data_IF_697669435329
#
_entry.id   IF_697669435329
#
_cell.length_a   1.000
_cell.length_b   1.000
_cell.length_c   1.000
_cell.angle_alpha   90.00
_cell.angle_beta   90.00
_cell.angle_gamma   90.00
#
_symmetry.space_group_name_H-M   'P 1'
#
loop_
_entity.id
_entity.type
_entity.pdbx_description
1 polymer ?
#
# COMPACT_ATOMS: atom_id res chain seq x y z
N UNK A 1 12.87 -13.99 7.24
CA UNK A 1 11.92 -14.70 7.44
C UNK A 1 12.73 -15.17 9.02
N UNK A 2 14.17 -14.99 8.94
CA UNK A 2 15.05 -15.51 9.61
C UNK A 2 14.92 -14.68 11.24
N UNK A 3 15.27 -13.41 10.76
CA UNK A 3 14.90 -12.76 11.75
C UNK A 3 13.39 -12.79 12.40
N UNK A 4 12.36 -12.79 12.04
CA UNK A 4 10.91 -12.81 12.80
C UNK A 4 10.76 -13.78 12.83
N UNK A 5 11.88 -15.48 12.73
CA UNK A 5 11.31 -16.38 13.18
C UNK A 5 12.28 -16.73 14.35
N UNK A 6 13.54 -16.26 14.55
CA UNK A 6 14.10 -15.42 15.91
C UNK A 6 13.36 -15.46 16.66
N UNK A 7 12.74 -14.21 16.48
CA UNK A 7 11.84 -13.09 17.96
C UNK A 7 10.68 -13.91 18.04
N UNK A 8 9.74 -14.59 17.38
CA UNK A 8 8.78 -15.57 17.25
C UNK A 8 8.84 -16.70 18.53
N UNK A 9 10.27 -17.45 18.52
CA UNK A 9 10.67 -18.55 18.89
C UNK A 9 11.52 -18.10 20.41
N UNK A 10 11.71 -16.65 20.65
CA UNK A 10 12.06 -15.89 21.94
C UNK A 10 11.20 -15.70 23.11
N UNK A 11 10.88 -16.54 23.84
CA UNK A 11 9.48 -16.63 24.59
C UNK A 11 10.06 -15.62 25.91
N UNK A 12 10.79 -15.14 26.29
CA UNK A 12 11.04 -14.27 27.19
C UNK A 12 11.79 -13.12 26.99
N UNK A 13 11.80 -12.09 25.42
CA UNK A 13 12.89 -11.28 25.66
C UNK A 13 12.07 -10.48 24.37
N UNK A 14 11.50 -10.46 23.02
CA UNK A 14 11.24 -9.15 22.65
C UNK A 14 9.20 -9.53 22.29
N UNK A 15 8.46 -8.23 22.74
CA UNK A 15 7.20 -8.71 22.02
C UNK A 15 6.84 -7.98 20.60
N UNK A 16 7.40 -6.83 20.47
CA UNK A 16 7.19 -6.37 19.26
C UNK A 16 8.29 -6.56 18.51
N UNK A 17 8.27 -6.72 17.05
CA UNK A 17 8.92 -6.68 15.95
C UNK A 17 8.44 -5.64 15.03
N UNK A 18 9.51 -4.64 14.60
CA UNK A 18 8.83 -3.78 13.91
C UNK A 18 9.45 -3.77 12.52
N UNK A 19 8.83 -4.23 11.18
CA UNK A 19 8.98 -4.52 10.04
C UNK A 19 9.45 -3.18 9.37
N UNK A 20 10.61 -1.94 8.62
CA UNK A 20 10.91 -0.88 7.95
C UNK A 20 10.80 -1.54 6.48
N UNK A 21 10.68 -0.49 5.83
CA UNK A 21 11.09 -0.36 4.56
C UNK A 21 10.34 0.42 3.73
N UNK A 22 11.04 0.69 2.10
CA UNK A 22 10.12 2.14 1.63
C UNK A 22 9.22 1.70 1.13
N UNK A 23 8.33 2.42 0.32
CA UNK A 23 7.00 2.26 -0.43
C UNK A 23 7.39 1.43 -1.55
N UNK A 24 6.48 0.72 -1.88
CA UNK A 24 6.70 -0.23 -2.73
C UNK A 24 7.85 -1.59 -2.32
N UNK A 25 8.60 -1.68 -0.93
CA UNK A 25 9.33 -2.77 -0.73
C UNK A 25 8.70 -3.93 -0.91
N UNK A 26 7.72 -4.20 -0.50
CA UNK A 26 6.94 -5.76 -0.37
C UNK A 26 6.55 -6.27 1.12
N UNK A 27 6.20 -5.20 2.37
CA UNK A 27 6.70 -5.52 3.59
C UNK A 27 4.63 -6.19 3.60
N UNK A 28 3.77 -5.59 3.30
CA UNK A 28 2.55 -6.08 2.95
C UNK A 28 2.36 -7.41 2.70
N UNK A 29 3.29 -7.66 1.45
CA UNK A 29 3.35 -8.89 1.17
C UNK A 29 4.16 -9.98 1.93
N UNK A 30 5.17 -9.28 2.12
CA UNK A 30 6.26 -10.12 3.68
C UNK A 30 5.01 -10.57 4.17
N UNK A 31 4.39 -9.74 5.25
CA UNK A 31 3.37 -9.93 6.05
C UNK A 31 1.99 -11.22 5.97
N UNK A 32 1.55 -10.83 4.64
CA UNK A 32 0.25 -12.03 4.47
C UNK A 32 1.28 -13.48 3.63
N UNK A 33 2.02 -13.49 3.73
CA UNK A 33 2.89 -15.03 3.17
C UNK A 33 3.78 -15.47 4.75
N UNK A 34 3.80 -14.59 5.68
CA UNK A 34 4.53 -14.78 6.83
C UNK A 34 3.19 -15.49 7.89
N UNK A 35 2.08 -14.67 7.82
CA UNK A 35 0.49 -15.07 8.47
C UNK A 35 0.24 -16.61 7.58
N UNK A 36 0.48 -16.74 6.20
CA UNK A 36 -0.06 -18.26 5.37
C UNK A 36 0.98 -19.23 6.42
N UNK A 37 2.32 -18.62 6.01
CA UNK A 37 3.33 -19.93 6.42
C UNK A 37 3.15 -20.34 8.11
N UNK A 38 2.53 -19.48 9.20
CA UNK A 38 2.25 -19.60 10.46
C UNK A 38 1.04 -20.31 10.74
N UNK A 39 -0.45 -20.51 9.84
CA UNK A 39 -1.52 -20.95 9.73
C UNK A 39 -1.02 -22.30 9.11
N UNK A 40 -0.14 -22.48 8.17
CA UNK A 40 0.16 -24.11 7.99
C UNK A 40 0.57 -24.92 9.15
N UNK A 41 1.74 -24.49 9.61
CA UNK A 41 2.34 -24.89 10.91
C UNK A 41 1.32 -24.70 12.20
N UNK A 42 0.38 -23.77 12.48
CA UNK A 42 -0.45 -24.19 13.50
C UNK A 42 -1.08 -25.02 13.80
N UNK A 43 -1.57 -26.04 12.48
CA UNK A 43 -2.12 -27.27 13.09
C UNK A 43 -1.54 -28.52 14.27
N UNK A 44 0.19 -28.16 13.70
CA UNK A 44 0.95 -29.03 13.92
C UNK A 44 1.54 -28.73 15.58
N UNK A 45 1.77 -27.24 15.98
CA UNK A 45 2.20 -26.75 16.91
C UNK A 45 1.17 -26.17 18.21
N UNK A 46 -0.56 -26.35 17.29
CA UNK A 46 -1.74 -25.30 18.04
C UNK A 46 -0.66 -24.00 19.25
N UNK A 47 0.17 -23.47 18.38
CA UNK A 47 0.32 -22.47 19.86
C UNK A 47 -0.57 -20.73 19.07
N UNK A 48 0.48 -19.71 18.90
CA UNK A 48 -0.76 -18.45 18.71
C UNK A 48 -1.39 -18.36 17.57
N UNK A 49 -2.66 -17.90 17.30
CA UNK A 49 -3.08 -17.42 16.43
C UNK A 49 -2.30 -16.77 15.45
N UNK A 50 -2.09 -17.03 14.33
CA UNK A 50 -1.66 -15.88 13.71
C UNK A 50 -3.00 -15.05 13.20
N UNK A 51 -2.47 -13.47 13.03
CA UNK A 51 -4.05 -12.60 12.64
C UNK A 51 -3.40 -11.67 12.01
N UNK A 52 -3.51 -10.98 10.55
CA UNK A 52 -2.98 -10.41 9.86
C UNK A 52 -4.39 -9.27 9.97
N UNK A 53 -4.16 -8.06 10.26
CA UNK A 53 -4.47 -6.77 10.63
C UNK A 53 -4.11 -5.74 9.85
N UNK A 54 -4.60 -5.51 8.87
CA UNK A 54 -4.80 -4.14 8.04
C UNK A 54 -5.46 -3.09 8.84
N UNK A 55 -4.27 -2.05 9.36
CA UNK A 55 -4.50 -1.18 10.23
C UNK A 55 -5.46 -0.08 9.49
N UNK A 56 -5.17 0.34 8.28
CA UNK A 56 -5.69 1.52 7.69
C UNK A 56 -7.39 1.44 7.44
N UNK A 57 -7.82 0.11 8.12
CA UNK A 57 -9.23 -0.40 7.60
C UNK A 57 -9.47 -0.47 9.35
N UNK A 58 -8.67 -0.15 10.15
CA UNK A 58 -9.85 -0.06 11.67
C UNK A 58 -9.66 0.99 12.26
N UNK A 59 -11.26 1.64 12.19
CA UNK A 59 -11.34 2.97 12.95
C UNK A 59 -10.29 3.03 14.25
N UNK A 60 -10.10 4.09 14.36
CA UNK A 60 -9.48 4.51 16.25
C UNK A 60 -8.74 2.60 16.32
N UNK A 61 -7.47 2.80 15.86
CA UNK A 61 -6.80 1.52 16.32
C UNK A 61 -5.92 1.18 17.66
N UNK A 62 -5.89 2.70 17.99
CA UNK A 62 -5.39 2.39 19.14
C UNK A 62 -6.36 2.24 20.83
N UNK A 63 -7.78 1.32 19.69
CA UNK A 63 -8.02 1.33 21.13
C UNK A 63 -9.35 0.16 20.72
N UNK A 64 -8.89 -1.09 21.17
CA UNK A 64 -9.72 -2.33 20.90
C UNK A 64 -9.50 -3.06 19.57
N UNK A 65 -8.20 -2.55 18.96
CA UNK A 65 -7.66 -3.65 18.01
C UNK A 65 -8.00 -4.71 17.44
N UNK A 66 -7.90 -5.71 18.31
CA UNK A 66 -8.02 -7.60 18.01
C UNK A 66 -9.60 -7.32 18.42
N UNK A 67 -10.60 -6.92 18.90
CA UNK A 67 -11.61 -7.03 18.63
C UNK A 67 -12.66 -6.56 17.70
N UNK A 68 -12.22 -5.79 17.33
CA UNK A 68 -12.70 -4.90 16.85
C UNK A 68 -11.99 -5.68 15.14
N UNK A 69 -10.76 -5.61 14.63
CA UNK A 69 -10.79 -6.73 13.57
C UNK A 69 -11.56 -7.98 13.81
N UNK A 70 -11.59 -8.69 14.51
CA UNK A 70 -12.50 -10.32 14.72
C UNK A 70 -14.33 -9.80 14.52
N UNK A 71 -14.56 -8.64 14.36
CA UNK A 71 -15.94 -8.29 15.08
C UNK A 71 -16.00 -8.26 12.85
N UNK A 72 -15.26 -7.16 12.12
CA UNK A 72 -15.37 -7.27 10.92
C UNK A 72 -14.75 -8.48 10.14
N UNK A 73 -14.86 -10.10 11.07
CA UNK A 73 -14.68 -11.27 10.49
C UNK A 73 -15.85 -11.57 10.84
N UNK A 74 -16.72 -11.54 11.45
CA UNK A 74 -17.95 -11.97 11.98
C UNK A 74 -18.30 -12.77 12.69
N UNK A 75 -17.05 -12.75 14.00
CA UNK A 75 -17.06 -13.01 15.21
C UNK A 75 -17.99 -12.37 16.24
N UNK A 76 -18.93 -13.19 17.10
CA UNK A 76 -20.06 -12.76 18.47
C UNK A 76 -18.72 -12.12 19.55
N UNK A 77 -19.66 -11.23 20.11
CA UNK A 77 -18.98 -11.18 21.70
C UNK A 77 -18.75 -12.00 22.49
N UNK A 78 -19.52 -13.48 22.82
CA UNK A 78 -19.26 -14.14 23.31
C UNK A 78 -17.51 -15.26 23.00
N UNK A 79 -17.54 -15.14 21.32
CA UNK A 79 -16.86 -16.04 20.91
C UNK A 79 -15.02 -15.19 20.94
N UNK A 80 -15.80 -13.86 20.70
CA UNK A 80 -14.51 -12.61 20.92
C UNK A 80 -13.72 -12.91 22.56
N UNK A 81 -14.60 -12.75 23.80
CA UNK A 81 -14.46 -13.15 25.29
C UNK A 81 -13.73 -14.34 25.27
N UNK A 82 -13.87 -15.43 24.41
CA UNK A 82 -14.06 -16.65 24.85
C UNK A 82 -11.90 -17.02 23.85
N UNK A 83 -12.03 -16.26 23.16
CA UNK A 83 -10.85 -16.17 22.09
C UNK A 83 -9.79 -15.35 23.13
N UNK A 84 -10.21 -13.96 23.87
CA UNK A 84 -9.61 -13.37 24.56
C UNK A 84 -8.90 -14.03 25.68
N UNK A 85 -10.01 -14.77 26.45
CA UNK A 85 -9.28 -14.97 27.60
C UNK A 85 -8.33 -16.29 27.56
N UNK A 86 -8.46 -17.45 26.22
CA UNK A 86 -7.68 -18.96 26.23
C UNK A 86 -6.92 -18.75 25.17
N UNK A 87 -6.56 -18.10 24.25
CA UNK A 87 -5.68 -17.87 23.15
C UNK A 87 -4.85 -16.78 22.73
N UNK A 88 -3.28 -17.15 22.57
CA UNK A 88 -2.13 -16.59 21.96
C UNK A 88 -2.56 -16.23 21.01
N UNK A 89 -2.06 -14.62 20.52
CA UNK A 89 -2.39 -14.74 19.12
C UNK A 89 -0.59 -13.84 18.76
N UNK A 90 -0.32 -14.07 17.47
CA UNK A 90 0.87 -13.30 16.49
C UNK A 90 -0.05 -12.39 16.11
N UNK A 91 -0.17 -10.76 16.03
CA UNK A 91 -0.65 -9.70 15.77
C UNK A 91 0.75 -9.24 14.67
N UNK A 92 -0.21 -9.33 13.55
CA UNK A 92 0.66 -8.83 11.76
C UNK A 92 -0.54 -7.59 11.49
N UNK A 93 0.47 -6.63 12.11
CA UNK A 93 -0.55 -5.32 12.03
C UNK A 93 0.56 -4.50 10.78
N UNK A 94 -0.36 -4.58 9.46
CA UNK A 94 0.34 -3.98 8.40
C UNK A 94 -0.27 -2.36 8.14
N UNK A 95 0.58 -1.85 7.81
CA UNK A 95 0.53 0.08 7.07
C UNK A 95 0.54 0.71 8.02
N UNK A 96 1.13 0.83 9.57
CA UNK A 96 0.73 1.95 10.67
C UNK A 96 0.81 3.20 10.02
N UNK A 97 2.19 3.71 8.96
CA UNK A 97 2.03 5.14 8.97
C UNK A 97 1.03 5.51 7.56
N UNK A 98 0.14 4.70 7.38
CA UNK A 98 -1.22 4.73 6.81
C UNK A 98 -2.41 5.63 7.95
N UNK A 99 -2.18 5.12 8.98
CA UNK A 99 -2.86 5.61 10.25
C UNK A 99 -3.01 6.72 10.88
N UNK A 100 -2.27 7.89 10.35
CA UNK A 100 -1.82 8.95 10.99
C UNK A 100 -1.70 9.35 12.72
N UNK A 101 -1.49 7.88 12.96
CA UNK A 101 -1.46 7.55 14.59
C UNK A 101 0.06 8.07 14.76
N UNK A 102 0.44 8.80 15.99
CA UNK A 102 1.48 8.52 16.68
C UNK A 102 1.61 7.27 18.26
N UNK A 103 0.65 6.59 17.77
CA UNK A 103 0.24 6.08 19.58
C UNK A 103 1.43 4.89 19.24
N UNK A 104 1.38 4.34 20.50
CA UNK A 104 2.06 3.16 20.60
C UNK A 104 0.78 2.01 20.71
N UNK A 105 0.59 1.17 19.90
CA UNK A 105 -0.63 0.22 19.63
C UNK A 105 -0.14 -0.61 20.80
N UNK A 106 1.49 -1.19 21.00
CA UNK A 106 0.49 -2.00 21.81
C UNK A 106 0.35 -2.03 23.00
N UNK A 107 1.25 -0.43 23.63
CA UNK A 107 0.61 -0.05 25.12
C UNK A 107 -0.50 0.24 25.10
N UNK A 108 -1.41 0.79 23.67
CA UNK A 108 -2.88 1.93 24.17
C UNK A 108 -3.73 0.25 24.18
N UNK A 109 -3.38 -0.91 23.07
CA UNK A 109 -4.30 -1.94 22.96
C UNK A 109 -4.15 -3.01 25.09
N UNK A 110 -3.21 -2.26 25.03
CA UNK A 110 -3.07 -3.04 27.10
C UNK A 110 -2.83 -4.31 26.66
N UNK A 111 -1.89 -4.95 25.39
CA UNK A 111 -1.60 -6.63 25.31
C UNK A 111 -0.74 -6.85 26.32
N UNK A 112 -1.06 -8.01 26.61
CA UNK A 112 -0.25 -8.76 27.54
C UNK A 112 -0.69 -8.32 28.76
N UNK A 113 -1.46 -7.30 29.19
CA UNK A 113 -1.35 -7.07 31.02
C UNK A 113 -2.89 -8.12 31.05
N UNK A 114 -3.36 -7.91 32.60
CA UNK A 114 -4.03 -8.88 33.18
C UNK A 114 -5.56 -9.15 32.93
N UNK A 115 -5.85 -9.75 32.05
CA UNK A 115 -7.23 -9.58 31.28
C UNK A 115 -7.38 -9.26 30.31
N UNK A 116 -6.50 -9.03 29.71
CA UNK A 116 -6.24 -8.52 28.16
C UNK A 116 -5.89 -9.67 27.15
N UNK A 117 -5.53 -9.34 25.78
CA UNK A 117 -5.27 -9.94 24.77
C UNK A 117 -3.72 -10.30 24.75
N UNK A 118 -3.35 -11.50 24.92
CA UNK A 118 -1.97 -11.85 25.14
C UNK A 118 -1.84 -12.62 23.33
N UNK A 119 -0.47 -11.64 23.53
CA UNK A 119 0.36 -11.55 22.06
C UNK A 119 1.61 -10.90 21.80
N UNK A 120 2.01 -11.75 20.87
CA UNK A 120 3.34 -10.87 20.31
C UNK A 120 3.02 -9.87 18.84
N UNK A 121 3.28 -8.78 18.68
CA UNK A 121 3.38 -7.88 17.72
C UNK A 121 4.01 -7.94 16.66
N UNK A 122 4.35 -7.84 15.58
CA UNK A 122 4.48 -7.78 14.26
C UNK A 122 3.72 -6.32 13.77
N UNK A 123 4.30 -5.32 13.58
CA UNK A 123 4.43 -4.21 13.12
C UNK A 123 4.93 -3.46 11.42
N UNK A 124 4.03 -3.39 10.47
CA UNK A 124 4.60 -2.34 9.47
C UNK A 124 4.53 -0.88 9.62
N UNK A 125 5.53 -0.18 9.08
CA UNK A 125 5.93 1.09 8.56
C UNK A 125 6.73 1.41 7.75
N UNK A 126 6.38 2.38 6.65
CA UNK A 126 7.67 3.39 5.88
C UNK A 126 8.71 3.62 6.62
N UNK A 127 9.82 3.35 6.22
CA UNK A 127 11.00 4.03 6.87
C UNK A 127 11.06 5.60 7.12
N UNK A 128 10.26 6.32 6.05
CA UNK A 128 10.43 7.51 5.85
C UNK A 128 9.41 8.37 6.85
N UNK A 129 8.44 7.46 7.43
CA UNK A 129 7.73 8.10 8.12
C UNK A 129 7.94 8.33 9.57
N UNK A 130 9.32 7.86 9.57
CA UNK A 130 9.97 7.42 11.39
C UNK A 130 10.59 8.60 11.60
N UNK A 131 10.45 9.82 12.75
CA UNK A 131 11.01 10.64 13.09
C UNK A 131 12.23 9.99 14.19
N UNK A 132 13.15 11.14 14.40
CA UNK A 132 14.72 10.77 15.40
C UNK A 132 14.16 9.54 16.17
N UNK A 133 12.74 9.99 17.34
CA UNK A 133 12.03 9.46 18.49
C UNK A 133 11.10 8.39 18.04
N UNK A 134 11.41 7.63 17.09
CA UNK A 134 9.96 6.92 16.46
C UNK A 134 9.99 5.63 17.66
N UNK A 135 11.26 5.28 18.31
CA UNK A 135 10.82 4.02 19.04
C UNK A 135 9.93 4.46 20.46
N UNK A 136 9.64 5.49 20.53
CA UNK A 136 8.51 5.48 21.76
C UNK A 136 7.48 4.88 20.94
N UNK A 137 6.95 4.93 20.13
CA UNK A 137 5.70 4.18 19.13
C UNK A 137 5.33 3.24 18.99
N UNK A 138 6.49 2.40 19.53
CA UNK A 138 6.92 1.06 19.31
C UNK A 138 6.88 0.34 20.62
N UNK A 139 8.10 0.81 21.20
CA UNK A 139 8.36 0.14 22.38
C UNK A 139 7.42 -0.10 23.69
N UNK A 140 6.77 -1.31 23.93
CA UNK A 140 6.19 -1.59 25.50
C UNK A 140 6.55 -0.69 26.30
N UNK A 141 5.37 -0.26 26.86
CA UNK A 141 5.86 0.25 28.09
C UNK A 141 4.67 0.09 29.26
N UNK A 142 5.28 -1.03 29.71
CA UNK A 142 4.32 -1.39 30.95
C UNK A 142 4.79 -0.18 32.17
N UNK A 143 3.29 0.05 32.73
CA UNK A 143 3.48 0.93 33.80
C UNK A 143 3.90 0.09 35.08
N UNK A 144 4.32 -1.07 35.18
CA UNK A 144 4.56 -2.03 36.45
C UNK A 144 5.62 -1.94 36.67
N UNK A 145 6.83 -1.87 35.56
CA UNK A 145 8.06 -2.36 35.94
C UNK A 145 8.63 -1.27 36.00
N UNK A 146 9.23 -0.48 36.78
CA UNK A 146 10.01 0.81 37.48
C UNK A 146 11.73 0.03 37.53
N UNK A 147 11.92 -1.21 37.08
CA UNK A 147 13.51 -1.35 36.80
C UNK A 147 13.90 -1.39 35.09
N UNK A 148 14.91 -0.40 35.26
CA UNK A 148 15.57 0.08 33.87
C UNK A 148 16.05 -0.18 32.95
N UNK A 149 16.65 -1.97 33.60
CA UNK A 149 17.39 -2.63 32.77
C UNK A 149 16.57 -3.65 32.10
N UNK A 150 15.57 -4.27 32.20
CA UNK A 150 14.84 -4.45 31.41
C UNK A 150 13.92 -4.41 30.18
N UNK A 151 14.13 -3.06 30.03
CA UNK A 151 13.22 -2.12 29.10
C UNK A 151 13.58 -1.78 27.67
N UNK A 152 15.06 -2.13 27.33
CA UNK A 152 15.64 -2.14 25.93
C UNK A 152 15.56 -2.68 24.97
N UNK A 153 14.74 -3.90 25.50
CA UNK A 153 15.06 -5.30 24.75
C UNK A 153 14.06 -5.92 23.96
N UNK A 154 12.60 -5.04 24.35
CA UNK A 154 10.99 -5.95 24.28
C UNK A 154 10.56 -5.19 22.79
N UNK A 155 11.56 -4.01 21.86
CA UNK A 155 11.16 -4.75 20.25
C UNK A 155 12.86 -4.45 19.83
N UNK A 156 12.24 -5.17 18.89
CA UNK A 156 13.29 -5.35 17.48
C UNK A 156 12.85 -5.13 16.13
N UNK A 157 13.37 -4.56 15.60
CA UNK A 157 13.49 -3.98 14.41
C UNK A 157 14.27 -4.32 12.91
N UNK A 158 14.15 -4.11 11.80
CA UNK A 158 14.56 -4.64 10.57
C UNK A 158 14.18 -4.13 9.07
N UNK A 159 14.86 -4.27 8.49
CA UNK A 159 14.58 -3.26 7.27
C UNK A 159 14.42 -4.48 5.92
N UNK A 160 13.87 -4.31 5.19
CA UNK A 160 13.10 -4.98 4.13
C UNK A 160 14.44 -3.84 3.16
N UNK A 161 15.60 -5.20 2.59
CA UNK A 161 16.32 -4.40 1.59
C UNK A 161 15.85 -4.66 0.26
N UNK A 162 16.50 -3.85 -0.30
CA UNK A 162 16.04 -3.86 -1.99
C UNK A 162 16.61 -5.00 -2.64
N UNK A 163 15.67 -5.46 -3.68
CA UNK A 163 16.23 -6.71 -4.21
C UNK A 163 17.72 -6.94 -4.41
N UNK A 164 18.48 -7.66 -4.41
CA UNK A 164 19.50 -8.28 -5.23
C UNK A 164 19.45 -8.38 -7.16
N UNK A 165 20.55 -8.34 -7.74
CA UNK A 165 20.23 -8.80 -9.25
C UNK A 165 19.68 -9.98 -9.55
N UNK A 166 20.36 -10.99 -8.25
CA UNK A 166 19.67 -12.70 -8.43
C UNK A 166 18.46 -12.70 -8.21
N UNK A 167 18.01 -11.85 -7.24
CA UNK A 167 16.82 -12.08 -6.54
C UNK A 167 15.47 -10.96 -7.67
N UNK A 168 16.30 -10.29 -8.71
CA UNK A 168 15.67 -9.34 -9.98
C UNK A 168 15.48 -10.91 -10.88
N UNK A 169 16.41 -10.96 -11.59
CA UNK A 169 16.71 -12.74 -12.21
C UNK A 169 15.39 -13.15 -12.06
N UNK A 170 15.32 -13.95 -10.49
CA UNK A 170 14.46 -14.81 -9.99
C UNK A 170 13.35 -14.74 -10.35
N UNK A 171 13.03 -12.95 -9.97
CA UNK A 171 11.67 -12.81 -9.85
C UNK A 171 10.96 -13.07 -11.96
N UNK A 172 11.91 -12.32 -12.28
CA UNK A 172 11.83 -12.27 -13.81
C UNK A 172 11.84 -13.65 -14.26
N UNK A 173 12.05 -14.58 -14.07
CA UNK A 173 11.67 -16.18 -14.56
C UNK A 173 10.74 -16.20 -13.92
N UNK A 174 10.24 -16.34 -12.74
CA UNK A 174 8.50 -16.69 -12.11
C UNK A 174 8.26 -16.22 -12.57
N UNK A 175 8.12 -14.56 -13.04
CA UNK A 175 6.73 -14.03 -13.45
C UNK A 175 6.67 -14.42 -15.41
N UNK A 176 7.76 -14.97 -16.00
CA UNK A 176 7.40 -15.44 -16.92
C UNK A 176 7.21 -16.23 -17.38
N UNK A 177 6.79 -17.45 -16.23
CA UNK A 177 6.80 -18.58 -16.05
C UNK A 177 4.91 -18.60 -15.28
N UNK A 178 4.37 -17.77 -15.11
CA UNK A 178 3.47 -18.05 -13.87
C UNK A 178 2.48 -16.72 -15.13
N UNK A 179 2.71 -15.97 -15.56
CA UNK A 179 2.19 -14.96 -16.27
C UNK A 179 2.28 -14.83 -17.83
N UNK A 180 3.16 -15.54 -18.36
CA UNK A 180 3.09 -16.15 -19.58
C UNK A 180 3.26 -14.61 -20.27
N UNK A 181 4.09 -13.73 -20.58
CA UNK A 181 4.00 -12.89 -20.96
C UNK A 181 4.80 -12.87 -22.56
N UNK A 182 4.26 -11.74 -23.75
CA UNK A 182 5.19 -11.77 -24.42
C UNK A 182 6.15 -11.71 -24.86
N UNK A 183 7.42 -10.93 -23.81
CA UNK A 183 8.88 -11.63 -23.88
C UNK A 183 9.15 -12.43 -22.77
N UNK A 184 10.19 -13.30 -23.46
CA UNK A 184 10.82 -14.47 -22.98
C UNK A 184 11.64 -13.78 -21.43
N UNK A 185 11.92 -14.53 -20.37
CA UNK A 185 12.99 -14.06 -19.69
C UNK A 185 14.57 -13.34 -20.12
N UNK A 186 15.22 -13.68 -20.94
CA UNK A 186 16.35 -13.19 -21.70
C UNK A 186 15.88 -11.67 -22.40
N UNK A 187 15.12 -11.74 -22.79
CA UNK A 187 14.42 -9.79 -23.61
C UNK A 187 14.29 -9.03 -22.68
N UNK A 188 13.84 -9.59 -21.17
CA UNK A 188 13.20 -8.47 -20.06
C UNK A 188 14.83 -8.62 -19.16
N UNK A 189 15.73 -9.20 -19.64
CA UNK A 189 16.99 -9.24 -18.45
C UNK A 189 18.26 -7.89 -19.22
N UNK A 190 17.62 -8.34 -20.57
CA UNK A 190 18.96 -7.57 -21.28
C UNK A 190 18.32 -6.36 -21.52
N UNK A 191 16.65 -5.77 -21.65
CA UNK A 191 16.12 -4.97 -21.30
C UNK A 191 16.45 -3.68 -20.16
N UNK A 192 16.22 -4.72 -19.21
CA UNK A 192 16.62 -3.83 -17.86
C UNK A 192 18.20 -3.21 -17.76
N UNK A 193 18.80 -4.06 -17.63
CA UNK A 193 20.03 -3.79 -18.19
C UNK A 193 20.82 -2.84 -19.38
N UNK A 194 20.10 -2.18 -20.37
CA UNK A 194 20.31 -1.58 -21.19
C UNK A 194 20.04 -0.45 -21.37
N UNK A 195 18.71 -0.45 -20.06
CA UNK A 195 18.08 1.08 -20.10
C UNK A 195 18.53 2.10 -18.98
N UNK A 196 18.84 3.30 -19.12
CA UNK A 196 19.82 4.24 -18.18
C UNK A 196 18.96 4.29 -16.58
N UNK A 197 19.59 3.82 -15.63
CA UNK A 197 19.18 3.92 -14.38
C UNK A 197 18.58 3.30 -14.18
N UNK A 198 17.81 2.17 -14.57
CA UNK A 198 16.38 1.42 -14.54
C UNK A 198 16.85 0.37 -13.29
N UNK A 199 18.52 -0.31 -13.62
CA UNK A 199 18.66 -1.48 -12.79
C UNK A 199 18.69 -0.97 -11.49
N UNK A 200 19.04 0.29 -10.68
CA UNK A 200 18.60 0.94 -9.10
C UNK A 200 17.33 0.99 -8.73
N UNK A 201 16.27 1.54 -10.18
CA UNK A 201 14.67 1.55 -9.92
C UNK A 201 14.15 0.50 -9.46
N UNK A 202 14.22 -0.92 -9.92
CA UNK A 202 13.83 -1.88 -10.12
C UNK A 202 14.24 -2.90 -8.82
N UNK A 203 15.31 -2.01 -8.09
CA UNK A 203 15.45 -2.84 -6.90
C UNK A 203 14.22 -2.85 -6.05
N UNK A 204 13.42 -2.03 -6.44
CA UNK A 204 12.24 -1.73 -5.68
C UNK A 204 10.55 -2.88 -6.68
N UNK A 205 10.81 -3.83 -5.38
CA UNK A 205 9.35 -5.13 -6.10
C UNK A 205 8.21 -4.37 -7.35
N UNK A 206 7.97 -3.69 -6.26
CA UNK A 206 6.78 -2.96 -7.23
C UNK A 206 7.23 -2.21 -8.54
N UNK A 207 8.42 -1.61 -8.72
CA UNK A 207 8.67 -0.95 -9.58
C UNK A 207 9.75 -2.07 -10.92
N UNK A 208 9.86 -3.36 -10.15
CA UNK A 208 10.04 -4.35 -11.34
C UNK A 208 8.79 -4.60 -11.92
N UNK A 209 7.83 -5.11 -11.12
CA UNK A 209 6.95 -5.59 -12.03
C UNK A 209 6.09 -4.48 -12.70
N UNK A 210 6.33 -3.41 -12.33
CA UNK A 210 5.77 -2.56 -13.10
C UNK A 210 6.20 -3.08 -14.02
N UNK A 211 7.66 -2.28 -14.65
CA UNK A 211 8.32 -2.05 -15.74
C UNK A 211 8.18 -3.67 -16.40
N UNK A 212 8.16 -4.49 -16.07
CA UNK A 212 7.70 -5.73 -16.54
C UNK A 212 6.42 -5.79 -17.63
N UNK A 213 5.57 -5.26 -16.51
CA UNK A 213 3.98 -4.98 -17.37
C UNK A 213 4.31 -4.01 -18.34
N UNK A 214 4.84 -3.08 -18.14
CA UNK A 214 4.81 -1.76 -19.41
C UNK A 214 6.04 -2.22 -20.70
N UNK A 215 6.97 -2.67 -20.18
CA UNK A 215 8.32 -2.99 -21.42
C UNK A 215 7.80 -3.29 -22.24
N UNK A 216 7.17 -4.27 -22.60
CA UNK A 216 6.28 -4.97 -23.97
C UNK A 216 5.53 -3.96 -24.96
N UNK A 217 5.23 -2.94 -24.47
CA UNK A 217 4.45 -2.37 -24.74
C UNK A 217 5.46 -0.77 -25.62
N UNK A 218 6.44 -0.96 -24.95
CA UNK A 218 7.05 0.35 -25.29
C UNK A 218 8.06 0.19 -26.49
N UNK A 219 9.04 -1.28 -25.82
CA UNK A 219 10.42 -1.71 -26.38
C UNK A 219 9.69 -2.72 -27.88
N UNK A 220 10.60 -2.57 -28.73
CA UNK A 220 10.21 -3.57 -29.75
C UNK A 220 11.94 -4.03 -28.99
N UNK A 221 10.97 -5.42 -29.46
CA UNK A 221 11.90 -6.96 -28.83
C UNK A 221 13.77 -7.00 -30.06
N UNK A 222 13.38 -6.29 -30.98
CA UNK A 222 14.38 -6.50 -31.73
C UNK A 222 15.30 -5.27 -31.77
N UNK A 223 14.86 -4.11 -30.81
CA UNK A 223 15.84 -2.97 -30.39
C UNK A 223 16.24 -2.68 -29.25
N UNK A 224 16.11 -3.72 -28.49
CA UNK A 224 16.41 -3.87 -26.91
C UNK A 224 18.08 -3.67 -26.94
N UNK A 225 18.99 -3.60 -28.06
CA UNK A 225 20.42 -3.98 -27.52
C UNK A 225 20.84 -2.17 -28.09
N UNK A 226 19.37 -1.62 -28.56
CA UNK A 226 19.74 0.06 -28.70
C UNK A 226 19.22 1.09 -27.75
N UNK A 227 18.98 0.63 -26.91
CA UNK A 227 18.44 1.39 -26.03
C UNK A 227 19.25 2.37 -24.84
N UNK A 228 20.43 2.48 -24.72
CA UNK A 228 21.26 2.84 -24.12
C UNK A 228 21.47 4.23 -24.14
N UNK A 229 20.38 4.82 -25.03
CA UNK A 229 19.99 6.36 -25.32
C UNK A 229 18.63 6.69 -24.58
N UNK A 230 17.79 5.95 -24.19
CA UNK A 230 16.02 6.14 -23.38
C UNK A 230 16.46 6.92 -22.13
N UNK A 231 16.32 7.91 -22.13
CA UNK A 231 15.76 8.53 -20.80
C UNK A 231 14.43 8.16 -19.72
N UNK A 232 14.97 6.96 -19.80
CA UNK A 232 13.65 5.97 -18.68
C UNK A 232 13.53 6.71 -17.27
N UNK A 233 12.75 8.02 -16.82
CA UNK A 233 12.31 8.27 -15.68
C UNK A 233 11.68 7.63 -14.67
N UNK A 234 11.91 7.50 -13.76
CA UNK A 234 10.55 7.02 -12.89
C UNK A 234 9.46 7.20 -12.56
N UNK A 235 9.54 8.81 -12.83
CA UNK A 235 8.08 9.60 -13.53
C UNK A 235 7.59 8.81 -14.99
N UNK A 236 8.69 8.65 -16.19
CA UNK A 236 8.13 8.03 -16.91
C UNK A 236 7.56 6.60 -17.29
N UNK A 237 8.14 5.86 -16.65
CA UNK A 237 7.50 4.33 -15.90
C UNK A 237 5.96 4.55 -15.35
N UNK A 238 5.73 5.67 -14.37
CA UNK A 238 4.25 5.97 -13.95
C UNK A 238 3.24 6.65 -14.60
N UNK A 239 3.81 7.32 -15.77
CA UNK A 239 3.31 8.06 -16.55
C UNK A 239 2.52 6.54 -17.72
N UNK A 240 3.60 6.00 -18.26
CA UNK A 240 3.29 4.74 -19.76
C UNK A 240 2.16 3.53 -18.57
N UNK A 241 2.94 3.63 -16.82
CA UNK A 241 1.76 2.70 -16.76
C UNK A 241 0.45 2.66 -16.34
N UNK A 242 0.29 4.17 -16.15
CA UNK A 242 -1.06 4.95 -15.16
C UNK A 242 -1.75 4.45 -16.99
N UNK A 243 -1.01 5.22 -17.98
CA UNK A 243 -2.07 4.99 -19.44
C UNK A 243 -2.06 3.68 -19.61
N UNK A 244 -1.65 2.80 -19.99
CA UNK A 244 -1.24 1.66 -20.02
C UNK A 244 -2.53 0.58 -19.41
N UNK A 245 -2.57 0.81 -17.60
CA UNK A 245 -3.61 0.76 -17.06
C UNK A 245 -5.03 1.21 -17.20
N UNK A 246 -5.32 2.29 -17.62
CA UNK A 246 -6.43 2.93 -18.02
C UNK A 246 -6.75 2.55 -19.41
N UNK A 247 -5.44 2.15 -20.84
CA UNK A 247 -5.99 1.49 -21.76
C UNK A 247 -6.80 0.08 -21.77
N UNK A 248 -6.56 -0.91 -20.50
CA UNK A 248 -6.76 -2.16 -20.03
C UNK A 248 -8.07 -2.25 -19.48
N UNK A 249 -8.48 -0.88 -18.30
CA UNK A 249 -9.28 -0.23 -18.10
C UNK A 249 -10.55 0.03 -19.07
N UNK A 250 -10.56 0.73 -19.68
CA UNK A 250 -11.41 0.92 -20.85
C UNK A 250 -11.72 0.05 -21.71
N UNK A 251 -10.78 -0.83 -22.12
CA UNK A 251 -11.70 -2.30 -22.76
C UNK A 251 -12.47 -3.92 -21.76
N UNK A 252 -11.73 -3.28 -20.85
CA UNK A 252 -12.16 -4.15 -19.57
C UNK A 252 -13.84 -3.70 -19.01
N UNK A 253 -14.11 -2.36 -18.85
CA UNK A 253 -15.28 -1.45 -18.51
C UNK A 253 -16.03 -1.76 -20.29
N UNK A 254 -15.75 -1.53 -21.14
CA UNK A 254 -16.69 -1.48 -22.49
C UNK A 254 -16.93 -2.59 -23.06
N UNK A 255 -15.95 -3.88 -22.50
CA UNK A 255 -16.91 -5.22 -22.87
C UNK A 255 -17.88 -5.82 -21.68
N UNK A 256 -18.17 -4.78 -21.03
CA UNK A 256 -19.65 -5.46 -19.72
C UNK A 256 -20.62 -5.02 -20.14
N UNK A 257 -21.97 -5.48 -20.15
CA UNK A 257 -22.93 -5.31 -20.12
C UNK A 257 -23.49 -3.81 -19.30
N UNK A 258 -23.63 -2.89 -19.97
CA UNK A 258 -23.96 -1.37 -19.37
C UNK A 258 -25.33 -1.21 -19.68
N UNK A 259 -25.63 -0.22 -18.48
CA UNK A 259 -27.24 0.36 -18.44
C UNK A 259 -27.03 1.13 -20.23
N UNK A 260 -28.19 1.78 -20.37
CA UNK A 260 -28.63 2.97 -22.14
C UNK A 260 -27.86 3.88 -21.22
N UNK A 261 -27.79 3.89 -20.12
CA UNK A 261 -27.49 5.79 -19.07
C UNK A 261 -26.06 5.37 -19.72
N UNK A 262 -25.51 4.56 -18.84
CA UNK A 262 -23.87 4.20 -18.43
C UNK A 262 -23.11 3.94 -19.59
N UNK A 263 -24.02 3.32 -20.78
CA UNK A 263 -23.11 3.14 -22.23
C UNK A 263 -22.76 4.60 -22.67
N UNK A 264 -23.74 5.33 -22.55
CA UNK A 264 -23.87 7.01 -23.47
C UNK A 264 -23.35 7.72 -22.13
N UNK A 265 -22.98 7.57 -21.07
CA UNK A 265 -21.75 7.97 -20.24
C UNK A 265 -20.18 7.64 -20.83
N UNK A 266 -20.36 6.44 -20.58
CA UNK A 266 -18.67 5.73 -21.21
C UNK A 266 -18.44 6.38 -22.78
N UNK A 267 -19.47 6.23 -23.73
CA UNK A 267 -19.26 7.09 -24.79
C UNK A 267 -18.77 7.99 -24.99
N UNK A 268 -19.40 9.33 -24.19
CA UNK A 268 -19.16 10.43 -24.14
C UNK A 268 -17.51 10.59 -23.39
N UNK A 269 -16.89 9.82 -22.46
CA UNK A 269 -15.47 9.69 -22.47
C UNK A 269 -14.60 8.81 -23.22
N UNK A 270 -15.50 8.37 -23.85
CA UNK A 270 -14.25 8.00 -24.82
C UNK A 270 -14.03 9.15 -25.89
N UNK A 271 -14.83 9.93 -26.43
CA UNK A 271 -15.31 10.93 -27.34
C UNK A 271 -14.00 12.08 -26.80
N UNK A 272 -14.17 12.04 -25.82
CA UNK A 272 -13.50 13.41 -24.55
C UNK A 272 -11.98 12.78 -24.78
N UNK A 273 -11.48 11.62 -24.79
CA UNK A 273 -10.31 11.12 -24.50
C UNK A 273 -10.36 10.64 -23.20
N UNK A 274 -10.78 8.94 -23.47
CA UNK A 274 -11.12 8.45 -22.18
C UNK A 274 -9.40 8.28 -21.07
N UNK A 275 -8.31 7.80 -21.89
CA UNK A 275 -7.54 8.06 -20.84
C UNK A 275 -6.77 9.61 -20.56
N UNK A 276 -6.94 10.46 -20.95
CA UNK A 276 -6.67 11.63 -20.52
C UNK A 276 -7.84 12.24 -19.26
N UNK A 277 -9.11 11.57 -19.20
CA UNK A 277 -9.95 11.69 -18.72
C UNK A 277 -9.93 11.37 -17.52
N UNK A 278 -8.97 10.21 -17.43
CA UNK A 278 -8.56 8.61 -16.48
C UNK A 278 -7.77 9.88 -15.92
N UNK A 279 -6.73 9.73 -16.16
CA UNK A 279 -5.62 10.68 -15.70
C UNK A 279 -6.02 11.86 -14.95
N UNK A 280 -6.60 12.65 -15.39
CA UNK A 280 -7.28 13.91 -14.83
C UNK A 280 -8.17 13.40 -13.32
N UNK A 281 -8.85 12.49 -13.59
CA UNK A 281 -9.63 12.21 -12.40
C UNK A 281 -8.72 11.45 -11.54
N UNK A 282 -7.57 10.59 -11.33
CA UNK A 282 -6.44 10.57 -10.53
C UNK A 282 -5.67 11.67 -9.81
N UNK A 283 -5.70 12.45 -10.89
CA UNK A 283 -5.00 14.13 -10.08
C UNK A 283 -5.77 14.65 -9.37
N UNK A 284 -6.96 14.72 -9.71
CA UNK A 284 -7.91 15.69 -9.11
C UNK A 284 -8.25 14.72 -7.52
N UNK A 285 -8.49 13.31 -7.94
CA UNK A 285 -8.83 12.24 -6.32
C UNK A 285 -7.32 12.73 -5.54
N UNK A 286 -6.07 12.78 -6.23
CA UNK A 286 -5.23 12.47 -5.07
C UNK A 286 -4.46 13.62 -4.57
N UNK A 287 -5.04 14.52 -5.24
CA UNK A 287 -5.12 16.81 -4.59
C UNK A 287 -6.42 16.58 -3.56
N UNK A 288 -7.12 15.90 -3.61
CA UNK A 288 -8.46 16.04 -3.06
C UNK A 288 -7.63 15.01 -1.56
N UNK A 289 -7.22 13.68 -2.09
CA UNK A 289 -7.10 12.91 -0.77
C UNK A 289 -5.77 13.74 0.50
N UNK A 290 -5.04 14.72 -0.81
CA UNK A 290 -3.68 15.23 -0.07
C UNK A 290 -4.33 16.65 0.84
N UNK A 291 -5.44 17.10 -0.02
CA UNK A 291 -5.90 18.12 0.80
C UNK A 291 -6.86 17.82 1.93
N UNK A 292 -7.95 17.13 1.83
CA UNK A 292 -8.61 17.06 2.50
C UNK A 292 -8.69 15.77 3.73
N UNK A 293 -7.94 14.93 3.82
CA UNK A 293 -7.54 13.82 4.18
C UNK A 293 -5.63 13.74 4.50
N UNK A 294 -5.02 14.65 4.16
CA UNK A 294 -3.44 14.61 4.92
C UNK A 294 -2.71 13.99 4.41
N UNK A 295 -3.26 13.33 3.07
CA UNK A 295 -2.79 12.38 1.93
C UNK A 295 -2.55 10.65 2.53
N UNK A 296 -4.12 10.43 3.61
CA UNK A 296 -4.52 9.37 3.80
C UNK A 296 -4.64 8.36 2.53
N UNK A 297 -4.08 7.20 2.34
CA UNK A 297 -4.43 6.44 1.31
C UNK A 297 -5.88 6.00 1.14
N UNK A 298 -6.23 5.27 2.36
CA UNK A 298 -7.65 4.94 2.09
C UNK A 298 -8.60 6.34 2.70
N UNK A 299 -9.60 6.01 1.58
CA UNK A 299 -10.82 6.88 1.47
C UNK A 299 -12.14 5.88 1.95
N UNK A 300 -12.51 6.01 2.93
CA UNK A 300 -14.28 5.36 3.15
C UNK A 300 -14.92 6.27 2.76
N UNK A 301 -16.02 5.57 1.95
CA UNK A 301 -16.79 6.41 1.26
C UNK A 301 -18.56 5.45 1.68
N UNK A 302 -19.46 6.16 2.23
CA UNK A 302 -20.52 5.61 2.36
C UNK A 302 -21.73 7.38 1.81
N UNK A 303 -22.88 6.47 0.88
CA UNK A 303 -23.53 7.75 0.46
C UNK A 303 -23.84 8.27 1.74
N UNK A 304 -24.76 7.81 2.53
CA UNK A 304 -25.55 8.73 3.18
C UNK A 304 -24.76 9.68 4.13
N UNK A 305 -23.79 9.47 4.44
CA UNK A 305 -22.44 10.04 5.62
C UNK A 305 -21.78 11.44 4.79
N UNK A 306 -21.83 11.02 3.35
CA UNK A 306 -20.29 11.44 2.30
C UNK A 306 -21.71 12.36 0.97
N UNK A 307 -22.29 12.10 0.94
CA UNK A 307 -22.92 12.52 -0.11
C UNK A 307 -22.64 14.43 -0.34
N UNK A 308 -22.77 14.95 0.34
CA UNK A 308 -22.51 16.52 0.83
C UNK A 308 -20.52 16.57 0.21
N UNK A 309 -19.87 15.57 0.68
CA UNK A 309 -18.48 15.91 0.84
C UNK A 309 -17.67 15.91 -0.25
N UNK A 310 -16.58 16.64 -0.60
CA UNK A 310 -15.90 15.83 -1.51
C UNK A 310 -15.66 14.54 -2.19
N UNK A 311 -16.04 13.42 -1.26
CA UNK A 311 -15.59 12.14 -1.78
C UNK A 311 -16.67 11.69 -2.59
N UNK A 312 -17.91 12.04 -2.38
CA UNK A 312 -19.32 12.04 -3.30
C UNK A 312 -18.99 12.51 -4.89
N UNK A 313 -18.10 13.23 -5.11
CA UNK A 313 -17.28 13.65 -6.31
C UNK A 313 -16.75 12.26 -6.98
N UNK A 314 -15.85 11.55 -6.45
CA UNK A 314 -14.81 10.34 -6.90
C UNK A 314 -15.79 9.31 -6.38
N UNK A 315 -16.67 8.99 -5.64
CA UNK A 315 -17.12 7.93 -5.49
C UNK A 315 -18.20 7.09 -5.16
N UNK A 316 -19.94 8.71 -5.77
CA UNK A 316 -20.78 8.21 -6.05
C UNK A 316 -21.44 7.21 -7.03
N UNK A 317 -22.14 6.90 -7.20
CA UNK A 317 -23.24 6.19 -8.06
C UNK A 317 -23.54 6.72 -9.27
N UNK A 318 -22.83 7.90 -9.75
CA UNK A 318 -22.49 8.89 -10.95
C UNK A 318 -21.89 8.34 -12.06
N UNK A 319 -22.76 7.66 -12.58
CA UNK A 319 -22.04 6.80 -14.32
C UNK A 319 -20.64 6.88 -14.29
N UNK A 320 -20.43 8.51 -14.83
CA UNK A 320 -18.96 8.62 -15.33
C UNK A 320 -17.82 9.14 -14.56
N UNK A 321 -17.74 9.07 -13.11
CA UNK A 321 -17.28 9.26 -12.12
C UNK A 321 -16.86 7.48 -11.27
N UNK A 322 -18.09 6.48 -11.88
CA UNK A 322 -18.25 5.46 -11.39
C UNK A 322 -17.26 4.46 -12.62
N UNK A 323 -17.28 5.06 -13.52
CA UNK A 323 -16.70 4.20 -15.18
C UNK A 323 -15.45 4.59 -15.22
N UNK A 324 -14.95 5.62 -14.91
CA UNK A 324 -13.22 6.04 -14.69
C UNK A 324 -13.02 5.43 -13.46
N UNK A 325 -13.50 5.27 -12.33
CA UNK A 325 -13.05 4.62 -11.19
C UNK A 325 -12.85 3.25 -11.39
N UNK A 326 -13.87 2.41 -11.84
CA UNK A 326 -13.50 1.33 -12.51
C UNK A 326 -12.44 0.83 -13.52
N UNK A 327 -12.13 1.73 -14.22
CA UNK A 327 -10.98 1.38 -15.21
C UNK A 327 -9.77 2.22 -14.70
N UNK A 328 -9.53 3.39 -13.62
CA UNK A 328 -8.39 3.39 -12.58
C UNK A 328 -7.48 2.40 -12.00
N UNK A 329 -6.33 2.39 -11.31
CA UNK A 329 -5.49 1.52 -10.61
C UNK A 329 -6.09 2.23 -8.99
N UNK A 330 -7.20 1.86 -9.22
CA UNK A 330 -7.90 1.81 -7.54
C UNK A 330 -8.45 0.44 -6.86
N UNK A 331 -8.65 -0.01 -5.98
CA UNK A 331 -9.02 -1.24 -5.25
C UNK A 331 -9.72 -0.84 -3.82
N UNK A 332 -10.76 -1.54 -4.45
CA UNK A 332 -12.18 -1.57 -3.60
C UNK A 332 -12.09 -2.57 -2.45
N UNK A 333 -12.30 -2.55 -0.96
CA UNK A 333 -12.77 -3.27 -0.06
C UNK A 333 -13.70 -2.80 0.61
N UNK A 334 -15.11 -3.16 0.58
CA UNK A 334 -16.31 -2.96 1.13
C UNK A 334 -16.88 -2.09 0.63
N UNK A 335 -16.49 -0.58 1.97
CA UNK A 335 -16.63 0.97 1.28
C UNK A 335 -15.59 1.74 1.39
N UNK A 336 -13.96 1.43 1.29
CA UNK A 336 -12.88 1.87 1.41
C UNK A 336 -12.44 1.51 -0.28
N UNK A 337 -11.63 2.52 -0.14
CA UNK A 337 -11.15 2.92 -1.85
C UNK A 337 -9.78 3.20 -1.55
N UNK A 338 -9.16 3.19 -2.16
CA UNK A 338 -7.50 3.38 -2.47
C UNK A 338 -7.06 2.85 -3.68
N UNK A 339 -5.79 3.33 -3.87
CA UNK A 339 -4.72 3.92 -4.85
C UNK A 339 -4.21 1.95 -5.00
N UNK A 340 -3.97 1.21 -5.96
CA UNK A 340 -3.37 -0.28 -5.74
C UNK A 340 -1.78 -0.01 -5.39
N UNK A 341 -1.03 0.95 -5.34
CA UNK A 341 -0.23 1.21 -4.55
C UNK A 341 0.01 2.91 -4.20
N UNK A 342 0.32 3.16 -2.77
CA UNK A 342 0.54 4.43 -2.70
C UNK A 342 1.78 5.22 -3.33
N UNK A 343 2.70 4.97 -3.79
CA UNK A 343 3.41 5.48 -4.54
C UNK A 343 2.95 6.16 -6.31
N UNK A 344 1.88 5.20 -6.75
CA UNK A 344 0.39 5.84 -7.57
C UNK A 344 -0.28 7.35 -6.79
N UNK A 345 -0.38 7.13 -5.92
CA UNK A 345 -1.45 8.35 -5.17
C UNK A 345 0.17 9.41 -4.96
N UNK A 346 1.06 9.35 -4.35
CA UNK A 346 2.30 10.22 -4.38
C UNK A 346 2.60 10.46 -5.86
N UNK A 347 2.87 9.73 -6.83
CA UNK A 347 3.15 9.95 -8.25
C UNK A 347 1.73 11.33 -8.94
N UNK A 348 0.48 10.83 -8.75
CA UNK A 348 -0.54 11.17 -9.13
C UNK A 348 -0.46 12.94 -8.80
N UNK A 349 -0.54 13.13 -7.21
CA UNK A 349 -0.72 13.95 -6.59
C UNK A 349 0.98 14.96 -7.26
N UNK A 350 2.19 14.47 -7.20
CA UNK A 350 2.95 15.36 -7.88
C UNK A 350 2.57 15.76 -9.00
N UNK A 351 2.20 14.85 -9.66
CA UNK A 351 1.56 15.51 -11.31
C UNK A 351 0.65 16.40 -11.32
N UNK A 352 -0.36 16.47 -10.20
CA UNK A 352 -1.59 17.21 -9.97
C UNK A 352 -0.90 19.07 -9.53
N UNK A 353 0.60 18.67 -8.74
CA UNK A 353 0.99 20.26 -8.53
C UNK A 353 2.08 20.52 -9.44
N UNK A 354 2.75 19.65 -9.98
CA UNK A 354 3.87 20.32 -11.37
C UNK A 354 3.20 19.20 -12.66
N UNK A 355 2.90 19.63 -13.79
CA UNK A 355 2.69 19.28 -14.93
C UNK A 355 3.48 19.47 -15.69
N UNK A 356 5.06 19.23 -16.23
CA UNK A 356 5.49 19.60 -16.90
C UNK A 356 5.08 19.68 -18.69
N UNK A 357 4.15 19.17 -18.67
CA UNK A 357 2.99 19.55 -20.05
C UNK A 357 2.26 20.93 -19.73
N UNK A 358 2.25 21.65 -18.84
CA UNK A 358 1.04 22.78 -18.88
C UNK A 358 2.41 23.98 -18.88
N UNK A 359 1.94 24.74 -19.80
CA UNK A 359 2.18 25.78 -19.80
C UNK A 359 2.40 26.60 -18.49
N UNK A 360 3.37 27.55 -18.28
CA UNK A 360 4.06 28.65 -17.05
C UNK A 360 2.78 29.38 -16.52
N UNK A 361 1.79 29.29 -17.45
CA UNK A 361 0.70 30.47 -17.02
C UNK A 361 -0.59 30.06 -16.99
N UNK A 362 -0.74 29.60 -15.69
CA UNK A 362 -1.52 29.61 -14.19
C UNK A 362 -1.14 29.77 -13.07
N UNK A 363 0.13 29.60 -12.43
CA UNK A 363 0.06 29.63 -11.20
C UNK A 363 0.05 31.33 -10.41
N UNK A 364 -0.97 31.14 -9.88
CA UNK A 364 -0.97 32.35 -8.74
C UNK A 364 -1.30 31.35 -7.56
N UNK A 365 0.23 31.58 -6.79
CA UNK A 365 0.34 31.02 -5.28
C UNK A 365 -0.07 32.35 -4.46
N UNK A 366 -0.38 31.52 -3.75
CA UNK A 366 -1.12 32.64 -2.25
C UNK A 366 -0.05 33.58 -1.88
N UNK A 367 -0.76 34.84 -1.65
CA UNK A 367 0.02 35.56 -1.67
C UNK A 367 0.42 35.97 0.20
N UNK A 368 2.10 35.26 -0.29
CA UNK A 368 2.42 36.14 1.75
C UNK A 368 2.29 37.28 1.96
N UNK A 369 1.48 38.28 2.42
CA UNK A 369 1.51 39.63 3.10
C UNK A 369 3.19 39.47 4.07
N UNK A 370 4.28 40.04 3.61
CA UNK A 370 5.27 40.77 4.62
C UNK A 370 4.61 41.72 5.12
N UNK A 371 4.28 41.28 6.65
CA UNK A 371 4.05 42.31 7.79
C UNK A 371 6.03 43.24 7.87
N UNK A 372 5.63 44.82 7.33
CA UNK A 372 7.01 45.54 7.43
C UNK A 372 7.01 45.78 9.44
N UNK A 373 8.08 45.59 10.03
CA UNK A 373 8.24 46.36 10.89
C UNK A 373 8.36 48.17 10.69
#
# INVERSE_FOLDING_TARGET
>A
MENVDKFLKNASGSQVFLLLGDSGAGKSTFNRELERDLWTNYGSTGDAIPLFIHLPSIDNPEKDLVAKHLRRCDFLEPQIRELKSNRRFTLICDGYDECQQIYNLYTSNKLNETGQWQAKMIISCRSEHLGQDYKDRFQPSNVADTSSAAKSDQLQDAVIVPFSKEQIEAYIHRHVADVKPPWKAKSYITALENIPNLMDLIKNPFLLRLSLDVLPGFVDVDKIEELSTANITRVGLYDRFVEHWLEHGKKRVGRRELSQQARAAFDTIIDEGFTANGIDFLKRLAAAVYKEQAGHPIVEYSRFKDEETWKARFFSREDESRLLREACPLIRSGNQYRFVHKSLLEYCFARAVFDPQASPSSFSGPSVTRRSS
#
